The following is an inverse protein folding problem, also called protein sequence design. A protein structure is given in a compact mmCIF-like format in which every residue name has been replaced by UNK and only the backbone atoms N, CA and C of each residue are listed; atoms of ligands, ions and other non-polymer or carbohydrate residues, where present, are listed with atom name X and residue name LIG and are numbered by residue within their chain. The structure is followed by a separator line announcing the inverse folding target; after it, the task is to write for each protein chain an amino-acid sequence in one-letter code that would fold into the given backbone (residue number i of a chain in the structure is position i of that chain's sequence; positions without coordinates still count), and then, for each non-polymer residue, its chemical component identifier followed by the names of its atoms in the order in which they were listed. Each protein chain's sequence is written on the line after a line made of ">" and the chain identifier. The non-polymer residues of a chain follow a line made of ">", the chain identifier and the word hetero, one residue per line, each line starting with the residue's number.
data_IF_558979631050
#
_entry.id   IF_558979631050
#
_cell.length_a   1.000
_cell.length_b   1.000
_cell.length_c   1.000
_cell.angle_alpha   90.00
_cell.angle_beta   90.00
_cell.angle_gamma   90.00
#
_symmetry.space_group_name_H-M   'P 1'
#
loop_
_entity.id
_entity.type
_entity.pdbx_description
1 polymer ?
#
# COMPACT_ATOMS: atom_id res chain seq x y z
N UNK A 1 -22.19 31.26 -6.51
CA UNK A 1 -21.78 31.79 -5.00
C UNK A 1 -20.12 31.07 -4.43
N UNK A 2 -19.32 31.04 -4.24
CA UNK A 2 -18.22 30.77 -3.58
C UNK A 2 -18.67 30.10 -2.46
N UNK A 3 -18.62 29.13 -1.66
CA UNK A 3 -19.23 28.83 -0.42
C UNK A 3 -18.53 29.17 1.07
N UNK A 4 -19.44 29.60 1.68
CA UNK A 4 -19.26 30.49 2.87
C UNK A 4 -18.15 29.40 3.88
N UNK A 5 -17.03 29.78 4.20
CA UNK A 5 -15.93 29.73 4.82
C UNK A 5 -16.27 29.64 6.68
N UNK A 6 -16.02 29.16 7.53
CA UNK A 6 -16.22 29.70 8.46
C UNK A 6 -15.27 28.77 9.36
N UNK A 7 -15.30 29.44 10.10
CA UNK A 7 -13.95 29.30 11.97
C UNK A 7 -14.39 28.84 12.75
N UNK A 8 -14.92 28.13 13.31
CA UNK A 8 -15.39 26.99 14.94
C UNK A 8 -14.03 27.24 15.78
N UNK A 9 -13.74 27.86 16.63
CA UNK A 9 -12.39 28.19 17.73
C UNK A 9 -13.46 27.66 18.70
N UNK A 10 -13.16 26.08 19.41
CA UNK A 10 -13.94 25.42 20.46
C UNK A 10 -12.62 25.15 21.19
N UNK A 11 -12.54 26.07 22.35
CA UNK A 11 -12.01 26.07 23.52
C UNK A 11 -9.96 25.97 23.50
N UNK A 12 -10.07 26.96 22.13
CA UNK A 12 -8.75 27.05 21.43
C UNK A 12 -8.13 26.36 20.17
N UNK A 13 -8.89 25.25 19.87
CA UNK A 13 -8.78 24.48 18.92
C UNK A 13 -9.66 25.08 17.82
N UNK A 14 -8.91 25.61 16.86
CA UNK A 14 -9.58 25.95 15.51
C UNK A 14 -10.21 25.50 14.46
N UNK A 15 -11.01 24.85 13.83
CA UNK A 15 -12.08 24.16 13.09
C UNK A 15 -12.42 24.43 11.68
N UNK A 16 -11.96 24.80 10.66
CA UNK A 16 -12.50 25.33 9.32
C UNK A 16 -13.48 24.00 8.66
N UNK A 17 -14.67 24.50 8.33
CA UNK A 17 -15.54 24.11 7.53
C UNK A 17 -16.44 24.96 6.24
N UNK A 18 -17.06 24.27 5.69
CA UNK A 18 -18.31 25.14 4.72
C UNK A 18 -19.58 25.16 6.09
N UNK A 19 -20.23 26.04 5.38
CA UNK A 19 -21.52 26.63 6.13
C UNK A 19 -22.57 25.24 5.53
N UNK A 20 -22.71 25.31 4.24
CA UNK A 20 -23.49 23.75 3.76
C UNK A 20 -23.27 22.40 5.00
N UNK A 21 -22.11 22.22 5.44
CA UNK A 21 -21.58 20.98 6.34
C UNK A 21 -22.31 21.31 7.81
N UNK A 22 -22.56 22.55 8.08
CA UNK A 22 -22.84 22.21 9.47
C UNK A 22 -24.93 22.50 9.55
N UNK A 23 -25.00 23.16 7.88
CA UNK A 23 -26.46 23.42 7.93
C UNK A 23 -27.12 21.73 7.57
N UNK A 24 -25.88 21.17 7.25
CA UNK A 24 -26.78 20.00 6.62
C UNK A 24 -27.25 18.54 7.94
N UNK A 25 -27.06 19.32 8.75
CA UNK A 25 -27.91 18.43 9.83
C UNK A 25 -28.71 19.16 11.26
N UNK A 26 -29.92 20.11 10.09
CA UNK A 26 -30.36 21.32 10.83
C UNK A 26 -31.18 21.13 12.25
N UNK A 27 -31.11 19.95 12.80
CA UNK A 27 -31.63 19.84 13.61
C UNK A 27 -30.96 20.04 15.25
N UNK A 28 -29.65 20.17 15.10
CA UNK A 28 -28.33 20.54 16.22
C UNK A 28 -28.09 21.39 16.29
N UNK A 29 -26.97 22.07 16.94
CA UNK A 29 -26.86 23.42 17.97
C UNK A 29 -26.56 24.04 16.75
N UNK A 30 -25.19 23.93 15.96
CA UNK A 30 -24.97 24.40 14.94
C UNK A 30 -25.52 24.76 13.44
N UNK A 31 -26.65 23.56 12.84
CA UNK A 31 -27.40 22.94 12.35
C UNK A 31 -28.47 24.63 12.53
N UNK A 32 -28.93 24.82 13.47
CA UNK A 32 -30.10 25.69 13.35
C UNK A 32 -29.30 27.30 13.80
N UNK A 33 -28.53 27.09 14.41
CA UNK A 33 -27.52 28.32 14.47
C UNK A 33 -26.99 28.99 12.95
N UNK A 34 -26.69 27.86 12.16
CA UNK A 34 -25.92 28.58 10.91
C UNK A 34 -27.22 28.47 10.08
N UNK A 35 -28.19 28.08 10.29
CA UNK A 35 -29.33 27.78 9.17
C UNK A 35 -30.46 29.85 8.87
N UNK A 36 -30.22 29.84 9.72
CA UNK A 36 -31.36 31.12 10.23
C UNK A 36 -30.56 32.37 10.26
N UNK A 37 -29.53 32.74 10.07
CA UNK A 37 -28.20 33.85 10.59
C UNK A 37 -28.81 34.50 11.80
N UNK A 38 -28.87 34.05 12.60
CA UNK A 38 -29.99 34.15 13.89
C UNK A 38 -28.56 35.00 14.63
N UNK A 39 -29.70 36.19 15.02
CA UNK A 39 -28.96 37.08 15.86
C UNK A 39 -28.18 36.31 17.01
N UNK A 40 -28.88 35.42 17.82
CA UNK A 40 -27.81 34.86 18.72
C UNK A 40 -26.18 34.09 18.35
N UNK A 41 -25.87 34.34 16.54
CA UNK A 41 -24.69 33.73 16.54
C UNK A 41 -23.89 34.83 16.69
N UNK A 42 -24.24 36.21 16.29
CA UNK A 42 -23.61 37.33 16.60
C UNK A 42 -22.53 37.34 18.61
N UNK A 43 -23.31 36.74 19.36
CA UNK A 43 -22.96 36.54 20.27
C UNK A 43 -21.57 35.65 20.30
N UNK A 44 -21.32 34.52 19.28
CA UNK A 44 -20.33 34.04 19.71
C UNK A 44 -19.36 34.15 18.50
N UNK A 45 -19.51 35.52 17.64
CA UNK A 45 -18.55 35.29 16.93
C UNK A 45 -17.54 36.86 17.71
N UNK A 46 -16.08 36.38 17.23
CA UNK A 46 -14.71 36.71 17.73
C UNK A 46 -14.52 37.86 16.62
N UNK A 47 -14.01 37.30 15.03
CA UNK A 47 -13.79 37.88 14.49
C UNK A 47 -14.28 38.46 12.93
N UNK A 48 -15.39 38.98 12.73
CA UNK A 48 -15.91 38.43 11.15
C UNK A 48 -16.44 37.21 10.68
N UNK A 49 -15.61 35.96 10.89
CA UNK A 49 -15.58 34.48 10.65
C UNK A 49 -14.84 33.42 11.61
N UNK A 50 -15.15 33.93 12.53
CA UNK A 50 -14.29 33.47 14.11
C UNK A 50 -15.68 33.15 15.30
N UNK A 51 -16.12 32.21 15.21
CA UNK A 51 -17.01 31.94 16.08
C UNK A 51 -16.27 30.77 17.52
N UNK A 52 -16.65 30.90 18.39
CA UNK A 52 -16.01 30.50 19.66
C UNK A 52 -17.24 30.16 21.01
N UNK A 53 -16.51 28.51 20.84
CA UNK A 53 -17.00 27.99 22.54
C UNK A 53 -16.11 27.49 23.48
N UNK A 54 -16.34 27.70 24.46
CA UNK A 54 -15.97 27.46 25.48
C UNK A 54 -16.16 26.17 25.80
N UNK A 55 -15.80 24.99 25.23
CA UNK A 55 -15.70 23.73 25.29
C UNK A 55 -14.41 22.50 24.86
N UNK A 56 -15.06 21.58 24.72
CA UNK A 56 -13.32 21.01 24.37
C UNK A 56 -13.38 20.50 23.27
N UNK A 57 -12.55 21.21 22.86
CA UNK A 57 -12.33 21.19 21.22
C UNK A 57 -11.68 19.38 21.01
N UNK A 58 -10.75 18.81 21.56
CA UNK A 58 -10.49 17.60 21.51
C UNK A 58 -11.84 16.62 21.01
N UNK A 59 -12.74 16.59 21.43
CA UNK A 59 -14.36 16.09 21.74
C UNK A 59 -14.65 16.68 20.63
N UNK A 60 -14.53 17.68 20.50
CA UNK A 60 -15.28 18.72 19.10
C UNK A 60 -14.93 17.89 17.88
N UNK A 61 -13.87 17.60 17.69
CA UNK A 61 -13.21 16.50 16.33
C UNK A 61 -14.48 15.64 16.30
N UNK A 62 -14.66 14.60 16.99
CA UNK A 62 -16.36 13.72 16.77
C UNK A 62 -16.75 14.14 16.28
N UNK A 63 -17.65 15.26 16.82
CA UNK A 63 -18.92 16.31 16.60
C UNK A 63 -18.24 17.02 15.06
N UNK A 64 -17.58 17.11 14.83
CA UNK A 64 -17.76 17.76 13.42
C UNK A 64 -17.26 16.75 12.26
N UNK A 65 -16.82 15.48 12.48
CA UNK A 65 -16.94 14.87 11.56
C UNK A 65 -18.60 14.03 11.20
N UNK A 66 -19.07 14.29 12.86
CA UNK A 66 -20.73 13.65 12.31
C UNK A 66 -21.20 15.21 11.59
N UNK A 67 -20.92 16.00 11.63
CA UNK A 67 -22.05 17.17 11.01
C UNK A 67 -20.95 16.96 9.06
N UNK A 68 -19.64 16.64 8.92
CA UNK A 68 -19.46 16.35 7.75
C UNK A 68 -19.71 14.67 7.16
N UNK A 69 -20.05 13.85 7.58
CA UNK A 69 -20.68 12.59 7.31
C UNK A 69 -21.99 12.00 7.98
N UNK A 70 -22.57 12.50 8.67
CA UNK A 70 -23.75 12.17 9.89
C UNK A 70 -23.63 11.15 10.17
N UNK A 71 -22.15 10.87 10.53
CA UNK A 71 -21.74 9.21 11.43
C UNK A 71 -20.97 9.80 12.86
N UNK A 72 -21.35 9.48 13.80
CA UNK A 72 -20.03 9.54 14.65
C UNK A 72 -19.25 8.05 14.57
N UNK A 73 -17.90 8.69 14.51
CA UNK A 73 -16.35 7.95 13.90
C UNK A 73 -15.62 7.82 15.30
N UNK A 74 -16.38 7.32 16.22
CA UNK A 74 -15.49 6.88 17.67
C UNK A 74 -14.66 5.82 17.25
N UNK A 75 -13.54 6.22 17.23
CA UNK A 75 -12.70 4.45 17.35
C UNK A 75 -12.00 4.39 18.39
N UNK A 76 -12.07 3.47 19.51
CA UNK A 76 -10.66 2.66 20.04
C UNK A 76 -9.77 1.95 20.25
N UNK A 77 -9.10 2.39 18.81
CA UNK A 77 -7.90 1.53 18.16
C UNK A 77 -6.86 2.56 18.50
N UNK A 78 -7.03 4.15 18.60
CA UNK A 78 -5.66 5.19 18.65
C UNK A 78 -5.71 5.30 20.27
N UNK A 79 -4.01 4.75 19.99
CA UNK A 79 -3.37 5.25 21.19
C UNK A 79 -3.46 6.04 21.91
N UNK A 80 -4.56 5.13 22.74
CA UNK A 80 -5.79 6.02 23.96
C UNK A 80 -6.54 7.47 23.31
N UNK A 81 -7.65 6.89 23.20
CA UNK A 81 -8.39 8.19 22.72
C UNK A 81 -8.43 9.44 23.81
N UNK A 82 -7.46 10.31 23.03
CA UNK A 82 -7.62 11.40 23.76
C UNK A 82 -8.28 12.43 24.88
N UNK A 83 -9.99 11.69 24.81
CA UNK A 83 -11.27 11.97 25.67
C UNK A 83 -11.47 10.58 25.53
N UNK A 84 -12.14 10.51 27.00
CA UNK A 84 -12.93 9.76 27.58
C UNK A 84 -14.64 9.42 26.73
N UNK A 85 -14.97 8.30 27.01
CA UNK A 85 -16.68 8.40 26.19
C UNK A 85 -17.55 9.23 27.10
N UNK A 86 -17.21 9.78 28.13
CA UNK A 86 -18.14 10.37 28.95
C UNK A 86 -17.82 12.14 28.73
N UNK A 87 -16.90 12.40 28.28
CA UNK A 87 -16.15 13.57 27.62
C UNK A 87 -17.38 13.73 26.12
N UNK A 88 -16.96 12.92 25.56
CA UNK A 88 -17.83 13.01 24.20
C UNK A 88 -19.26 12.69 24.05
N UNK A 89 -20.06 12.18 25.15
CA UNK A 89 -21.66 12.15 25.11
C UNK A 89 -21.31 13.43 25.79
N UNK A 90 -21.16 14.25 26.73
CA UNK A 90 -21.14 15.66 27.07
C UNK A 90 -21.29 16.53 25.88
N UNK A 91 -20.47 15.98 25.24
CA UNK A 91 -20.05 16.99 24.08
C UNK A 91 -21.68 17.07 22.98
N UNK A 92 -21.90 15.71 22.62
CA UNK A 92 -23.13 15.08 21.92
C UNK A 92 -24.33 15.65 22.42
N UNK A 93 -24.72 15.86 23.91
CA UNK A 93 -25.72 16.81 24.92
C UNK A 93 -25.36 18.03 24.54
N UNK A 94 -24.26 18.89 24.89
CA UNK A 94 -24.28 20.23 24.51
C UNK A 94 -24.54 20.72 23.03
N UNK A 95 -24.19 19.61 21.99
CA UNK A 95 -24.25 20.05 20.53
C UNK A 95 -25.67 19.44 20.40
N UNK A 96 -26.70 18.85 20.92
CA UNK A 96 -27.68 18.68 20.29
C UNK A 96 -27.94 17.46 19.88
N UNK A 97 -27.42 16.77 20.01
CA UNK A 97 -26.62 15.89 18.42
C UNK A 97 -27.80 14.11 19.13
N UNK A 98 -28.87 13.68 18.57
CA UNK A 98 -29.50 12.69 18.94
C UNK A 98 -29.03 11.62 19.06
N UNK A 99 -28.29 11.06 20.33
CA UNK A 99 -27.48 9.98 20.61
C UNK A 99 -28.33 8.21 20.79
N UNK A 100 -30.18 8.39 20.73
CA UNK A 100 -30.71 7.31 20.67
C UNK A 100 -29.96 6.61 19.05
N UNK A 101 -29.97 7.21 18.19
CA UNK A 101 -29.94 6.19 16.82
C UNK A 101 -28.14 6.05 16.10
N UNK A 102 -27.54 6.86 17.03
CA UNK A 102 -26.15 7.28 16.89
C UNK A 102 -25.13 6.20 17.53
N UNK A 103 -25.35 5.82 18.75
CA UNK A 103 -24.59 4.46 19.33
C UNK A 103 -24.87 3.40 19.07
N UNK A 104 -25.45 3.03 18.67
CA UNK A 104 -26.24 1.71 17.87
C UNK A 104 -25.29 1.67 16.61
N UNK A 105 -25.67 3.41 15.52
CA UNK A 105 -25.15 3.15 14.28
C UNK A 105 -23.05 3.25 14.62
N UNK A 106 -22.62 3.90 15.76
CA UNK A 106 -21.58 3.16 15.85
C UNK A 106 -20.77 1.92 16.43
N UNK A 107 -21.59 1.07 17.47
CA UNK A 107 -21.51 -0.03 17.65
C UNK A 107 -21.22 -0.96 16.41
N UNK A 108 -22.26 -0.88 15.51
CA UNK A 108 -22.43 -1.48 14.25
C UNK A 108 -20.93 -1.22 12.92
N UNK A 109 -20.65 0.39 13.25
CA UNK A 109 -19.75 0.75 12.30
C UNK A 109 -18.09 0.51 13.02
N UNK A 110 -18.25 0.56 13.94
CA UNK A 110 -17.21 -0.39 14.69
C UNK A 110 -16.67 -1.71 14.46
N UNK A 111 -17.77 -2.39 14.79
CA UNK A 111 -17.70 -4.20 14.59
C UNK A 111 -17.52 -4.17 12.89
N UNK A 112 -18.43 -3.58 11.90
CA UNK A 112 -18.13 -3.68 10.68
C UNK A 112 -16.30 -3.10 10.10
N UNK A 113 -15.65 -1.87 10.76
CA UNK A 113 -14.63 -2.00 10.92
C UNK A 113 -13.44 -2.82 11.21
N UNK A 114 -13.48 -3.16 12.56
CA UNK A 114 -13.10 -4.58 12.76
C UNK A 114 -12.79 -5.51 12.26
N UNK A 115 -13.91 -5.94 11.29
CA UNK A 115 -13.91 -6.89 10.72
C UNK A 115 -13.08 -6.54 9.48
N UNK A 116 -13.51 -5.45 8.49
CA UNK A 116 -12.99 -4.78 7.65
C UNK A 116 -11.34 -4.52 8.08
N UNK A 117 -10.83 -4.51 8.85
CA UNK A 117 -9.68 -4.70 8.89
C UNK A 117 -9.40 -6.16 9.22
N UNK A 118 -9.48 -6.83 10.02
CA UNK A 118 -8.83 -8.11 9.93
C UNK A 118 -9.01 -8.61 8.39
N UNK A 119 -9.91 -8.85 7.87
CA UNK A 119 -10.30 -9.33 6.23
C UNK A 119 -8.85 -8.49 5.60
N UNK A 120 -8.54 -7.26 5.51
CA UNK A 120 -7.38 -6.13 5.15
C UNK A 120 -6.23 -6.98 5.48
N UNK A 121 -6.16 -7.89 6.75
CA UNK A 121 -5.28 -7.82 7.23
C UNK A 121 -4.45 -9.05 6.32
N UNK A 122 -5.47 -10.15 6.30
CA UNK A 122 -5.68 -11.02 5.65
C UNK A 122 -4.74 -11.38 4.03
N UNK A 123 -5.77 -10.20 3.35
CA UNK A 123 -5.30 -10.00 2.43
C UNK A 123 -3.95 -9.56 2.47
N UNK A 124 -3.43 -8.65 3.01
CA UNK A 124 -1.59 -8.16 3.31
C UNK A 124 -0.94 -9.32 3.01
N UNK A 125 -1.02 -10.01 4.55
CA UNK A 125 -0.61 -11.52 4.97
C UNK A 125 -0.07 -12.29 3.09
N UNK A 126 -1.57 -12.39 2.67
CA UNK A 126 -1.81 -13.55 1.64
C UNK A 126 -0.83 -13.18 0.49
N UNK A 127 -0.86 -11.43 0.03
CA UNK A 127 0.14 -11.09 -0.92
C UNK A 127 1.12 -10.94 -0.32
N UNK A 128 1.60 -10.60 0.92
CA UNK A 128 3.57 -10.21 1.36
C UNK A 128 3.93 -12.35 0.99
N UNK A 129 2.90 -12.91 1.35
CA UNK A 129 3.92 -14.62 1.31
C UNK A 129 3.66 -14.87 -0.21
N UNK A 130 2.59 -14.47 -0.95
CA UNK A 130 2.64 -14.64 -2.25
C UNK A 130 3.79 -13.65 -3.08
N UNK A 131 4.03 -12.71 -2.70
CA UNK A 131 5.40 -12.25 -3.12
C UNK A 131 7.23 -12.36 -2.53
N UNK A 132 7.03 -12.34 -1.33
CA UNK A 132 7.93 -12.38 -0.44
C UNK A 132 8.64 -13.71 -0.31
N UNK A 133 7.94 -14.74 -0.35
CA UNK A 133 8.22 -16.27 -0.19
C UNK A 133 8.22 -17.14 -1.56
N UNK A 134 7.85 -16.30 -2.37
CA UNK A 134 7.06 -17.82 -3.86
C UNK A 134 6.24 -19.08 -3.31
N UNK A 135 5.50 -18.70 -2.01
CA UNK A 135 4.66 -20.22 -0.94
C UNK A 135 3.88 -20.50 -2.68
N UNK A 136 3.62 -21.59 -2.36
CA UNK A 136 1.99 -21.99 -3.00
C UNK A 136 0.94 -22.47 -1.99
N UNK A 137 1.09 -22.00 -0.54
CA UNK A 137 0.58 -22.54 0.08
C UNK A 137 0.92 -21.36 1.51
N UNK A 138 0.08 -21.67 2.81
CA UNK A 138 0.13 -20.26 3.66
C UNK A 138 -0.69 -21.19 4.96
N UNK A 139 0.14 -21.04 5.93
CA UNK A 139 -0.69 -21.90 6.91
C UNK A 139 -0.90 -20.70 8.13
N UNK A 140 -2.12 -20.89 9.02
CA UNK A 140 -2.33 -19.86 10.07
C UNK A 140 -2.79 -20.70 10.93
N UNK A 141 -2.81 -20.42 12.19
CA UNK A 141 -3.19 -20.69 13.61
C UNK A 141 -4.13 -19.73 14.03
N UNK A 142 -5.27 -19.59 14.70
CA UNK A 142 -6.32 -18.61 15.25
C UNK A 142 -6.43 -19.42 16.98
N UNK A 143 -6.01 -18.99 17.80
CA UNK A 143 -5.92 -19.44 19.00
C UNK A 143 -7.50 -18.90 19.89
N UNK A 144 -8.59 -19.37 20.49
CA UNK A 144 -9.50 -19.17 21.53
C UNK A 144 -8.86 -18.19 22.42
N UNK A 145 -7.94 -18.11 22.59
CA UNK A 145 -6.43 -17.30 24.02
C UNK A 145 -6.09 -16.40 23.34
N UNK A 146 -5.65 -15.31 24.26
CA UNK A 146 -4.82 -14.26 24.06
C UNK A 146 -3.66 -14.46 23.98
N UNK A 147 -2.64 -15.22 24.12
CA UNK A 147 -1.62 -15.33 23.51
C UNK A 147 -1.38 -16.46 22.39
N UNK A 148 -2.62 -15.51 20.94
CA UNK A 148 -2.16 -16.12 19.94
C UNK A 148 -0.40 -15.85 19.52
N UNK A 149 0.61 -16.89 19.79
CA UNK A 149 2.18 -16.46 19.59
C UNK A 149 2.32 -16.14 18.20
N UNK A 150 0.89 -15.97 17.03
CA UNK A 150 1.43 -15.69 15.77
C UNK A 150 1.45 -14.21 15.61
N UNK A 151 2.84 -13.29 15.37
CA UNK A 151 2.83 -11.84 15.86
C UNK A 151 2.52 -11.16 14.56
N UNK A 152 1.88 -12.28 13.55
CA UNK A 152 1.11 -11.74 12.55
C UNK A 152 -0.21 -10.60 12.47
N UNK A 153 -1.17 -11.57 13.24
CA UNK A 153 -1.99 -10.92 13.77
C UNK A 153 -2.53 -10.45 15.22
N UNK A 154 -1.81 -9.60 15.61
CA UNK A 154 -1.31 -9.56 16.96
C UNK A 154 -2.32 -8.38 17.11
N UNK A 155 -2.78 -7.55 16.58
CA UNK A 155 -3.55 -6.50 16.33
C UNK A 155 -5.49 -6.93 16.54
N UNK A 156 -5.42 -8.58 16.38
CA UNK A 156 -6.89 -8.70 17.00
C UNK A 156 -6.89 -9.62 18.14
N UNK A 157 -5.36 -9.64 18.46
CA UNK A 157 -5.32 -10.14 20.05
C UNK A 157 -6.63 -10.28 20.90
N UNK A 158 -7.91 -11.16 21.53
CA UNK A 158 -8.98 -11.52 21.90
C UNK A 158 -9.88 -11.35 21.32
N UNK A 159 -10.18 -11.03 19.75
CA UNK A 159 -11.38 -11.15 19.12
C UNK A 159 -11.06 -11.91 17.36
N UNK A 160 -9.63 -11.87 16.89
CA UNK A 160 -9.32 -12.54 15.58
C UNK A 160 -10.30 -14.18 16.05
N UNK A 161 -10.09 -15.05 17.10
CA UNK A 161 -11.24 -16.24 17.32
C UNK A 161 -12.90 -15.69 17.09
N UNK A 162 -12.83 -14.97 17.37
CA UNK A 162 -14.49 -15.00 17.62
C UNK A 162 -14.89 -14.26 16.43
N UNK A 163 -14.02 -13.40 16.01
CA UNK A 163 -14.51 -12.66 14.48
C UNK A 163 -14.75 -14.08 13.56
N UNK A 164 -13.87 -15.27 13.18
CA UNK A 164 -13.67 -16.29 12.59
C UNK A 164 -14.75 -17.48 13.39
N UNK A 165 -15.16 -17.24 14.36
CA UNK A 165 -15.93 -18.35 15.02
C UNK A 165 -17.26 -18.00 14.19
N UNK A 166 -17.83 -16.53 13.78
CA UNK A 166 -18.90 -15.84 13.74
C UNK A 166 -18.89 -15.64 11.95
N UNK A 167 -18.11 -15.50 11.08
CA UNK A 167 -17.61 -15.34 9.93
C UNK A 167 -17.18 -15.64 9.11
N UNK A 168 -16.48 -16.74 9.61
CA UNK A 168 -15.41 -17.78 8.72
C UNK A 168 -16.03 -18.19 7.17
N UNK A 169 -17.09 -18.62 7.03
CA UNK A 169 -17.59 -18.63 5.81
C UNK A 169 -17.81 -17.60 4.80
N UNK A 170 -18.15 -15.97 5.46
CA UNK A 170 -17.82 -14.94 4.94
C UNK A 170 -16.60 -14.37 4.06
N UNK A 171 -15.94 -14.85 5.21
CA UNK A 171 -14.44 -14.74 4.62
C UNK A 171 -13.63 -15.01 3.77
N UNK A 172 -13.86 -16.55 3.95
CA UNK A 172 -13.54 -17.80 3.09
C UNK A 172 -13.42 -16.85 1.75
N UNK A 173 -15.42 -16.67 1.55
CA UNK A 173 -16.11 -16.10 0.32
C UNK A 173 -15.13 -15.03 -0.10
N UNK A 174 -15.05 -14.09 0.33
CA UNK A 174 -14.27 -12.59 0.35
C UNK A 174 -13.12 -12.94 -0.32
N UNK A 175 -12.17 -13.65 0.34
CA UNK A 175 -10.94 -13.96 0.19
C UNK A 175 -10.80 -14.88 -1.36
N UNK A 176 -11.33 -15.87 -1.46
CA UNK A 176 -11.32 -16.68 -2.59
C UNK A 176 -11.95 -15.70 -3.91
N UNK A 177 -12.70 -14.54 -3.64
CA UNK A 177 -13.42 -13.84 -4.41
C UNK A 177 -11.81 -12.86 -4.98
N UNK A 178 -11.51 -12.03 -4.32
CA UNK A 178 -10.39 -11.55 -4.45
C UNK A 178 -9.54 -12.10 -4.49
N UNK A 179 -8.91 -13.19 -4.70
CA UNK A 179 -7.83 -13.50 -5.12
C UNK A 179 -8.32 -15.14 -6.04
N UNK A 180 -9.20 -14.77 -6.79
CA UNK A 180 -9.53 -15.62 -7.91
C UNK A 180 -8.86 -15.91 -8.90
N UNK A 181 -7.73 -14.67 -9.65
CA UNK A 181 -6.84 -14.57 -10.23
C UNK A 181 -5.44 -15.38 -9.90
N UNK A 182 -5.71 -15.76 -8.91
CA UNK A 182 -4.57 -16.26 -8.17
C UNK A 182 -4.80 -17.99 -7.82
N UNK A 183 -6.10 -18.48 -8.22
CA UNK A 183 -6.97 -19.61 -8.02
C UNK A 183 -6.43 -19.97 -6.61
N UNK A 184 -6.86 -18.85 -5.74
CA UNK A 184 -7.13 -19.10 -3.92
C UNK A 184 -7.93 -20.46 -3.44
N UNK A 185 -7.65 -21.00 -2.55
CA UNK A 185 -8.19 -22.25 -2.23
C UNK A 185 -8.07 -22.11 -0.85
N UNK A 186 -8.91 -22.18 0.10
CA UNK A 186 -9.40 -22.02 1.74
C UNK A 186 -9.67 -23.31 2.09
N UNK A 187 -9.24 -23.96 3.27
CA UNK A 187 -9.00 -24.94 3.51
C UNK A 187 -9.18 -24.62 5.47
N UNK A 188 -9.99 -24.76 5.75
CA UNK A 188 -9.94 -24.64 7.62
C UNK A 188 -10.35 -25.48 8.66
N UNK A 189 -9.74 -25.88 9.57
CA UNK A 189 -10.30 -26.78 10.41
C UNK A 189 -10.66 -26.34 12.01
N UNK A 190 -11.73 -26.49 12.42
CA UNK A 190 -11.91 -26.15 13.74
C UNK A 190 -11.15 -27.11 14.72
N UNK A 191 -10.36 -27.27 15.56
CA UNK A 191 -9.33 -28.51 16.45
C UNK A 191 -10.12 -27.82 17.78
N UNK A 192 -10.41 -28.91 18.47
CA UNK A 192 -10.51 -28.70 19.95
C UNK A 192 -10.07 -29.74 20.71
N UNK A 193 -8.96 -28.81 21.52
CA UNK A 193 -7.85 -29.19 23.26
C UNK A 193 -8.99 -29.61 24.05
N UNK A 194 -8.29 -30.15 24.85
CA UNK A 194 -8.71 -30.06 26.78
C UNK A 194 -8.45 -29.03 26.78
N UNK A 195 -7.51 -28.18 26.64
CA UNK A 195 -7.69 -26.75 27.48
C UNK A 195 -7.87 -25.80 26.41
N UNK A 196 -7.87 -25.42 25.33
CA UNK A 196 -8.28 -24.39 24.46
C UNK A 196 -8.70 -24.84 23.01
N UNK A 197 -8.97 -23.81 22.32
CA UNK A 197 -9.89 -24.34 20.64
C UNK A 197 -8.95 -23.29 19.30
N UNK A 198 -8.71 -24.09 18.62
CA UNK A 198 -8.21 -23.55 17.42
C UNK A 198 -8.66 -23.63 16.15
N UNK A 199 -8.53 -22.44 15.09
CA UNK A 199 -8.26 -22.63 14.00
C UNK A 199 -7.40 -22.74 13.18
N UNK A 200 -7.31 -23.76 12.42
CA UNK A 200 -6.25 -24.34 11.32
C UNK A 200 -6.43 -24.15 10.05
N UNK A 201 -6.13 -23.15 9.48
CA UNK A 201 -6.40 -22.34 8.14
C UNK A 201 -5.24 -22.53 7.65
N UNK A 202 -4.92 -23.46 6.18
CA UNK A 202 -4.46 -23.81 5.30
C UNK A 202 -5.42 -23.41 3.73
N UNK A 203 -4.19 -22.27 3.25
CA UNK A 203 -4.52 -21.25 2.14
C UNK A 203 -3.77 -21.48 1.08
N UNK A 204 -3.81 -22.41 0.11
CA UNK A 204 -3.15 -22.70 -1.36
C UNK A 204 -3.67 -21.64 -2.48
N UNK A 205 -2.57 -21.66 -3.45
CA UNK A 205 -2.91 -20.58 -4.47
C UNK A 205 -1.76 -21.23 -5.43
N UNK A 206 -1.87 -20.97 -7.13
CA UNK A 206 -1.11 -21.65 -8.05
C UNK A 206 -0.02 -20.95 -7.91
N UNK A 207 1.16 -21.82 -7.87
CA UNK A 207 2.35 -21.04 -7.80
C UNK A 207 3.04 -19.64 -8.91
N UNK A 208 3.45 -18.79 -7.54
CA UNK A 208 4.14 -17.75 -8.36
C UNK A 208 4.87 -17.88 -9.75
N UNK A 209 5.69 -18.92 -10.14
CA UNK A 209 6.73 -19.21 -11.02
C UNK A 209 5.46 -19.64 -12.85
N UNK A 210 4.54 -20.48 -11.67
CA UNK A 210 3.65 -20.88 -13.10
C UNK A 210 3.22 -19.64 -13.57
N UNK A 211 2.42 -18.89 -12.61
CA UNK A 211 1.47 -17.43 -13.02
C UNK A 211 2.43 -16.48 -13.83
N UNK A 212 3.73 -16.56 -13.50
CA UNK A 212 4.45 -15.34 -13.88
C UNK A 212 4.87 -15.98 -15.66
N UNK A 213 4.78 -17.53 -15.28
CA UNK A 213 5.27 -17.78 -16.76
C UNK A 213 4.08 -17.35 -17.98
N UNK A 214 2.84 -17.81 -17.32
CA UNK A 214 1.53 -17.09 -18.25
C UNK A 214 1.42 -15.81 -18.10
N UNK A 215 1.98 -15.00 -17.25
CA UNK A 215 1.70 -13.72 -17.37
C UNK A 215 2.24 -13.07 -18.62
N UNK A 216 1.62 -13.44 -19.59
CA UNK A 216 2.58 -12.33 -20.93
C UNK A 216 2.17 -11.10 -20.37
N UNK A 217 3.07 -10.48 -20.60
CA UNK A 217 3.23 -8.73 -20.74
C UNK A 217 2.37 -7.91 -21.52
N UNK A 218 1.06 -9.06 -22.61
CA UNK A 218 -0.06 -8.75 -23.06
C UNK A 218 -0.59 -6.83 -22.46
N UNK A 219 -0.30 -6.19 -23.55
CA UNK A 219 -0.97 -4.97 -22.98
C UNK A 219 -2.60 -4.77 -22.53
N UNK A 220 -2.86 -5.85 -22.05
CA UNK A 220 -4.13 -6.21 -21.88
C UNK A 220 -4.86 -5.76 -20.36
N UNK A 221 -4.08 -5.03 -19.71
CA UNK A 221 -4.31 -4.33 -18.23
C UNK A 221 -4.10 -3.58 -18.46
N UNK A 222 -3.99 -2.72 -19.60
CA UNK A 222 -3.89 -1.58 -19.92
C UNK A 222 -5.06 -1.07 -20.10
N UNK A 223 -5.44 -0.21 -18.37
CA UNK A 223 -6.73 0.65 -18.45
C UNK A 223 -6.67 1.83 -19.49
N UNK A 224 -5.49 2.25 -20.01
CA UNK A 224 -5.62 3.79 -20.95
C UNK A 224 -3.82 3.55 -20.95
N UNK A 225 -3.35 4.14 -22.51
CA UNK A 225 -2.07 4.27 -22.66
C UNK A 225 -2.11 6.03 -22.73
N UNK A 226 -1.17 6.17 -21.97
CA UNK A 226 -1.08 8.08 -21.79
C UNK A 226 0.32 8.58 -23.19
N UNK A 227 -0.41 9.17 -23.71
CA UNK A 227 0.13 9.83 -24.68
C UNK A 227 0.89 10.91 -24.40
N UNK A 228 2.26 11.17 -25.27
CA UNK A 228 3.60 11.72 -25.00
C UNK A 228 2.97 13.04 -24.76
N UNK A 229 3.52 13.55 -22.74
CA UNK A 229 2.79 14.52 -22.26
C UNK A 229 3.79 16.29 -23.52
N UNK A 230 2.94 16.70 -24.02
CA UNK A 230 3.63 17.79 -24.89
C UNK A 230 4.16 19.01 -23.53
N UNK A 231 5.18 19.55 -23.63
CA UNK A 231 5.90 20.07 -22.64
C UNK A 231 5.19 21.78 -22.49
N UNK A 232 4.27 22.14 -23.60
CA UNK A 232 3.31 23.51 -23.45
C UNK A 232 2.71 23.44 -22.53
N UNK A 233 2.14 21.85 -21.98
CA UNK A 233 0.63 22.36 -20.98
C UNK A 233 0.55 22.51 -20.13
N UNK A 234 -0.53 23.42 -19.45
CA UNK A 234 -0.95 23.61 -17.78
C UNK A 234 -1.17 22.24 -16.97
N UNK A 235 0.24 23.12 -16.06
CA UNK A 235 0.18 22.07 -14.98
C UNK A 235 -0.31 22.48 -13.64
N UNK A 236 -1.46 21.88 -13.00
CA UNK A 236 -2.23 21.27 -12.01
C UNK A 236 -1.56 21.29 -11.23
N UNK A 237 -2.17 21.18 -9.53
CA UNK A 237 -1.25 21.19 -8.28
C UNK A 237 -3.02 20.84 -7.68
N UNK A 238 -2.95 19.56 -7.45
CA UNK A 238 -3.66 18.93 -6.58
C UNK A 238 -3.25 18.63 -4.99
N UNK A 239 -3.87 19.71 -4.18
CA UNK A 239 -3.71 19.62 -2.98
C UNK A 239 -5.11 18.55 -2.02
N UNK A 240 -4.19 17.68 -1.49
CA UNK A 240 -5.15 16.25 -0.87
C UNK A 240 -4.59 16.28 0.35
N UNK A 241 -5.42 16.69 1.28
CA UNK A 241 -5.09 16.54 3.21
C UNK A 241 -3.72 16.99 3.00
N UNK A 242 -3.35 18.52 2.23
CA UNK A 242 -2.12 19.17 2.74
C UNK A 242 -1.06 18.79 2.14
N UNK A 243 -1.24 17.87 1.67
CA UNK A 243 -0.09 17.28 0.15
C UNK A 243 -0.15 17.76 -1.01
N UNK A 244 1.04 18.22 -1.80
CA UNK A 244 0.60 18.67 -2.96
C UNK A 244 1.13 17.33 -4.11
N UNK A 245 0.01 17.58 -5.16
CA UNK A 245 0.74 16.94 -6.41
C UNK A 245 0.62 17.49 -7.55
N UNK A 246 1.51 17.86 -8.23
CA UNK A 246 1.75 18.10 -9.28
C UNK A 246 1.74 17.36 -10.55
N UNK A 247 0.83 17.28 -11.40
CA UNK A 247 0.23 16.83 -12.96
C UNK A 247 0.06 17.51 -13.83
N UNK A 248 -0.02 16.80 -15.53
CA UNK A 248 -0.64 17.57 -16.22
C UNK A 248 -2.38 17.34 -16.07
N UNK A 249 -3.02 18.42 -16.62
CA UNK A 249 -4.66 18.59 -17.25
C UNK A 249 -4.68 17.39 -17.91
N UNK A 250 -3.90 17.11 -18.93
CA UNK A 250 -4.10 15.75 -20.13
C UNK A 250 -3.85 15.02 -19.17
N UNK A 251 -2.73 14.19 -18.25
CA UNK A 251 -2.90 12.97 -17.65
C UNK A 251 -4.18 12.47 -17.13
N UNK A 252 -4.80 14.05 -16.40
CA UNK A 252 -6.53 13.45 -15.89
C UNK A 252 -7.32 13.23 -16.83
N UNK A 253 -7.25 14.11 -18.01
CA UNK A 253 -8.37 14.63 -19.06
C UNK A 253 -8.17 12.89 -20.09
N UNK A 254 -7.24 12.44 -19.73
CA UNK A 254 -6.87 11.11 -20.62
C UNK A 254 -7.87 10.11 -20.56
N UNK A 255 -8.67 9.90 -19.05
CA UNK A 255 -9.32 9.07 -18.00
C UNK A 255 -10.37 9.87 -17.71
N UNK A 256 -11.66 10.45 -19.12
CA UNK A 256 -12.71 11.08 -18.66
C UNK A 256 -13.49 10.53 -17.70
N UNK A 257 -13.79 9.40 -17.65
CA UNK A 257 -14.65 8.44 -16.95
C UNK A 257 -14.86 8.95 -15.30
N UNK A 258 -13.16 9.07 -14.79
CA UNK A 258 -13.07 9.22 -13.43
C UNK A 258 -13.50 10.84 -13.24
N UNK A 259 -13.41 11.23 -11.88
CA UNK A 259 -14.00 12.40 -10.92
C UNK A 259 -12.94 13.34 -12.15
N UNK A 260 -11.97 12.93 -11.86
CA UNK A 260 -10.53 13.90 -11.63
C UNK A 260 -10.74 13.85 -13.24
N UNK A 261 -10.51 12.97 -14.25
CA UNK A 261 -10.64 13.52 -15.58
C UNK A 261 -12.15 14.00 -15.95
N UNK A 262 -13.13 14.08 -15.46
CA UNK A 262 -14.29 14.24 -15.84
C UNK A 262 -13.97 16.22 -15.44
N UNK A 263 -13.54 16.20 -14.15
CA UNK A 263 -14.21 17.82 -13.48
C UNK A 263 -12.72 18.35 -14.34
N UNK A 264 -11.73 17.94 -15.05
CA UNK A 264 -10.65 18.57 -15.70
C UNK A 264 -11.41 18.73 -17.66
N UNK A 265 -12.35 18.27 -17.74
CA UNK A 265 -12.40 18.63 -19.40
C UNK A 265 -12.91 19.79 -19.61
N UNK A 266 -12.73 20.64 -20.52
CA UNK A 266 -12.98 21.72 -20.92
C UNK A 266 -14.35 21.96 -20.92
N UNK A 267 -15.50 21.37 -21.30
CA UNK A 267 -16.46 21.24 -20.88
C UNK A 267 -17.03 21.66 -19.50
N UNK A 268 -16.58 20.97 -18.41
CA UNK A 268 -16.84 21.32 -17.27
C UNK A 268 -16.03 22.43 -16.02
N UNK A 269 -15.18 23.39 -17.18
CA UNK A 269 -14.40 24.79 -16.49
C UNK A 269 -15.55 25.19 -15.40
N UNK A 270 -16.68 25.28 -14.81
CA UNK A 270 -17.33 25.96 -13.92
C UNK A 270 -17.28 24.76 -13.03
N UNK A 271 -16.96 23.42 -13.09
CA UNK A 271 -16.57 22.82 -11.80
C UNK A 271 -15.35 23.10 -10.87
N UNK A 272 -14.48 24.06 -11.51
CA UNK A 272 -13.02 24.42 -11.65
C UNK A 272 -12.78 25.55 -10.14
N UNK A 273 -12.72 25.34 -9.08
CA UNK A 273 -12.25 26.59 -8.12
C UNK A 273 -11.10 26.18 -7.70
N UNK A 274 -10.10 26.83 -8.50
CA UNK A 274 -8.73 27.25 -7.75
C UNK A 274 -8.49 27.91 -6.77
N UNK A 275 -8.04 27.60 -6.06
CA UNK A 275 -7.26 28.70 -4.79
C UNK A 275 -6.32 29.51 -5.38
N UNK A 276 -5.31 29.33 -6.14
CA UNK A 276 -4.47 30.35 -6.73
C UNK A 276 -4.16 30.11 -8.15
N UNK A 277 -5.35 30.17 -9.31
CA UNK A 277 -5.59 30.15 -10.83
C UNK A 277 -5.38 28.13 -10.88
N UNK A 278 -4.35 27.70 -10.13
CA UNK A 278 -4.03 26.58 -10.45
C UNK A 278 -4.04 25.31 -9.45
N UNK A 279 -4.29 25.57 -8.01
CA UNK A 279 -4.30 24.46 -6.86
C UNK A 279 -5.84 24.09 -6.68
N UNK A 280 -6.29 23.04 -6.17
CA UNK A 280 -7.55 22.30 -6.16
C UNK A 280 -7.16 21.56 -4.85
N UNK A 281 -8.14 21.97 -4.09
CA UNK A 281 -7.81 20.73 -2.52
C UNK A 281 -9.11 19.91 -2.63
N UNK A 282 -8.66 19.05 -1.85
CA UNK A 282 -9.22 17.74 -1.84
C UNK A 282 -9.17 17.53 -0.12
N UNK A 283 -10.47 17.43 0.81
CA UNK A 283 -10.03 16.62 2.29
C UNK A 283 -10.18 15.35 2.06
N UNK A 284 -8.79 14.75 1.56
CA UNK A 284 -8.81 13.35 1.80
C UNK A 284 -7.59 12.89 1.93
N UNK A 285 -7.51 11.19 1.91
CA UNK A 285 -6.11 10.68 2.36
C UNK A 285 -4.96 10.61 1.28
N UNK A 286 -3.97 11.56 1.75
CA UNK A 286 -2.88 12.00 0.91
C UNK A 286 -2.20 11.09 0.47
N UNK A 287 -1.68 9.91 2.03
CA UNK A 287 -1.24 8.50 1.24
C UNK A 287 -1.65 7.75 0.36
N UNK A 288 -3.30 7.22 0.35
CA UNK A 288 -3.75 6.44 -1.10
C UNK A 288 -3.88 7.26 -1.99
N UNK A 289 -3.90 8.47 -2.13
CA UNK A 289 -3.81 9.17 -3.22
C UNK A 289 -3.12 9.49 -4.00
N UNK A 290 -1.63 8.64 -3.51
CA UNK A 290 0.07 8.43 -4.04
C UNK A 290 -0.44 7.37 -5.21
N UNK A 291 -1.74 6.42 -5.13
CA UNK A 291 -1.57 4.87 -5.94
C UNK A 291 -2.77 6.01 -7.03
N UNK A 292 -3.54 6.93 -6.66
CA UNK A 292 -4.48 6.90 -7.79
C UNK A 292 -3.47 8.33 -8.95
N UNK A 293 -2.42 8.94 -8.07
CA UNK A 293 -1.42 9.52 -8.99
C UNK A 293 -0.88 9.00 -9.95
N UNK A 294 -0.15 7.49 -9.41
CA UNK A 294 0.37 6.40 -10.09
C UNK A 294 -0.38 5.61 -11.10
N UNK A 295 -1.94 5.66 -10.88
CA UNK A 295 -2.53 4.89 -11.88
C UNK A 295 -2.84 6.13 -13.23
N UNK A 296 -2.92 7.17 -13.11
CA UNK A 296 -3.14 8.62 -13.65
C UNK A 296 -2.11 8.59 -14.78
N UNK A 297 -0.56 8.63 -14.05
CA UNK A 297 0.87 8.75 -14.47
C UNK A 297 1.32 7.17 -15.36
N UNK A 298 0.98 5.83 -15.32
CA UNK A 298 1.12 4.41 -15.53
C UNK A 298 0.29 3.82 -16.32
N UNK A 299 -0.99 4.43 -16.56
CA UNK A 299 -2.35 4.10 -16.68
C UNK A 299 -2.46 2.45 -15.83
N UNK A 300 -1.55 1.91 -15.01
CA UNK A 300 -1.75 1.15 -14.17
C UNK A 300 -2.03 1.19 -12.62
N UNK A 301 -2.95 0.59 -12.20
CA UNK A 301 -3.50 0.47 -10.82
C UNK A 301 -2.55 -0.07 -9.54
N UNK A 302 -1.52 0.00 -8.74
CA UNK A 302 -0.99 -0.51 -8.07
C UNK A 302 -1.68 -0.66 -7.05
N UNK A 303 -1.57 -1.72 -6.48
CA UNK A 303 -2.20 -2.41 -5.28
C UNK A 303 -1.02 -2.42 -4.02
N UNK A 304 -1.95 -1.91 -2.95
CA UNK A 304 -0.87 -1.63 -1.64
C UNK A 304 -0.50 -3.27 -1.26
N UNK A 305 0.79 -3.30 -0.62
CA UNK A 305 1.57 -4.54 0.21
C UNK A 305 1.95 -3.90 2.22
N UNK A 306 1.97 -5.03 2.58
CA UNK A 306 2.25 -4.66 4.10
C UNK A 306 3.48 -3.53 4.16
N UNK A 307 4.39 -3.44 3.27
CA UNK A 307 5.73 -2.73 4.01
C UNK A 307 4.88 -0.83 3.63
N UNK A 308 3.53 -0.82 3.02
CA UNK A 308 3.05 0.24 2.89
C UNK A 308 2.61 1.04 4.21
N UNK A 309 1.73 2.74 3.92
CA UNK A 309 1.61 3.12 5.19
C UNK A 309 -0.03 3.88 4.67
N UNK A 310 -0.65 2.39 3.64
CA UNK A 310 -2.06 2.75 3.55
C UNK A 310 -2.28 0.71 3.44
N UNK A 311 -3.84 0.87 3.82
CA UNK A 311 -4.20 -0.29 3.86
C UNK A 311 -4.79 -0.78 2.32
N UNK A 312 -5.21 -1.96 1.72
CA UNK A 312 -6.39 -2.35 1.12
C UNK A 312 -7.59 -1.78 1.20
N UNK A 313 -8.45 -1.51 2.23
CA UNK A 313 -9.33 -0.78 2.32
C UNK A 313 -9.64 0.74 2.36
N UNK A 314 -8.03 1.11 2.96
CA UNK A 314 -7.79 2.69 2.75
C UNK A 314 -8.16 3.18 0.90
N UNK A 315 -7.13 2.60 0.25
CA UNK A 315 -7.07 2.75 -1.21
C UNK A 315 -8.47 2.87 -1.75
N UNK A 316 -9.15 1.65 -1.28
CA UNK A 316 -10.37 1.28 -2.09
C UNK A 316 -11.54 2.23 -2.16
N UNK A 317 -11.52 2.80 -0.91
CA UNK A 317 -12.06 4.11 -0.32
C UNK A 317 -12.10 5.31 -0.42
N UNK A 318 -10.67 5.75 -1.56
CA UNK A 318 -10.30 6.58 -2.14
C UNK A 318 -10.56 6.68 -3.69
N UNK A 319 -10.26 5.27 -4.53
CA UNK A 319 -10.52 4.92 -5.54
C UNK A 319 -12.46 5.11 -5.48
N UNK A 320 -13.05 4.64 -5.25
CA UNK A 320 -14.50 5.05 -5.01
C UNK A 320 -15.10 5.84 -5.32
N UNK A 321 -14.45 7.09 -4.41
CA UNK A 321 -14.59 8.66 -4.11
C UNK A 321 -13.77 9.50 -5.57
N UNK A 322 -12.66 9.07 -6.14
CA UNK A 322 -12.76 9.40 -7.01
C UNK A 322 -13.17 9.05 -8.72
N UNK A 323 -13.82 7.78 -8.11
CA UNK A 323 -14.38 7.12 -9.43
C UNK A 323 -13.64 6.48 -10.07
N UNK A 324 -12.78 5.69 -9.47
CA UNK A 324 -11.67 5.14 -10.69
C UNK A 324 -12.34 3.42 -10.63
N UNK A 325 -12.55 3.28 -12.12
CA UNK A 325 -13.02 1.81 -12.44
C UNK A 325 -12.31 0.35 -12.12
N UNK A 326 -12.24 -0.08 -11.62
CA UNK A 326 -11.62 -0.97 -11.44
C UNK A 326 -12.15 -2.47 -11.17
N UNK A 327 -11.29 -3.74 -11.62
CA UNK A 327 -11.74 -5.17 -11.31
C UNK A 327 -10.74 -5.99 -10.29
N UNK A 328 -11.15 -5.38 -8.90
CA UNK A 328 -10.21 -5.97 -7.23
C UNK A 328 -9.43 -6.95 -8.13
N UNK A 329 -10.10 -7.90 -8.05
CA UNK A 329 -9.12 -9.36 -8.33
C UNK A 329 -8.26 -9.67 -9.65
N UNK A 330 -8.13 -8.90 -10.51
CA UNK A 330 -7.68 -8.20 -11.94
C UNK A 330 -6.53 -8.11 -11.44
N UNK A 331 -6.75 -6.52 -11.02
CA UNK A 331 -5.64 -5.65 -10.45
C UNK A 331 -4.66 -5.94 -8.99
N UNK A 332 -5.22 -6.79 -8.27
CA UNK A 332 -4.40 -7.52 -7.23
C UNK A 332 -3.38 -8.56 -8.01
N UNK A 333 -4.40 -9.30 -8.95
CA UNK A 333 -3.22 -10.55 -9.83
C UNK A 333 -2.14 -9.97 -10.38
N UNK A 334 -2.59 -8.68 -11.41
CA UNK A 334 -1.74 -8.16 -11.98
C UNK A 334 -0.39 -7.36 -10.99
N UNK A 335 -0.96 -6.85 -10.22
CA UNK A 335 0.15 -5.79 -9.10
C UNK A 335 1.03 -6.81 -8.66
N UNK A 336 0.47 -7.77 -7.82
CA UNK A 336 1.42 -9.01 -7.55
C UNK A 336 2.36 -9.38 -8.67
N UNK A 337 2.18 -9.70 -9.44
CA UNK A 337 2.97 -10.69 -10.46
C UNK A 337 3.84 -9.69 -10.91
N UNK A 338 3.61 -8.03 -11.23
CA UNK A 338 4.48 -7.07 -11.92
C UNK A 338 5.55 -6.88 -10.33
N UNK A 339 5.12 -6.71 -9.21
CA UNK A 339 6.12 -6.62 -8.18
C UNK A 339 6.94 -7.75 -7.59
N UNK A 340 6.81 -8.92 -8.21
CA UNK A 340 7.81 -10.20 -8.58
C UNK A 340 8.11 -10.06 -9.85
N UNK A 341 7.97 -9.63 -10.61
CA UNK A 341 8.70 -9.56 -12.12
C UNK A 341 9.75 -8.04 -11.67
N UNK A 342 9.25 -7.26 -11.10
CA UNK A 342 10.24 -6.18 -10.65
C UNK A 342 11.43 -6.59 -9.82
N UNK A 343 11.25 -7.10 -9.09
CA UNK A 343 12.13 -8.31 -7.99
C UNK A 343 13.35 -8.95 -8.53
N UNK A 344 12.91 -9.36 -9.07
CA UNK A 344 13.55 -10.66 -10.07
C UNK A 344 14.50 -9.58 -11.18
N UNK A 345 13.63 -8.59 -12.05
CA UNK A 345 14.65 -7.70 -12.84
C UNK A 345 15.76 -7.15 -12.15
N UNK A 346 15.17 -6.45 -10.93
CA UNK A 346 16.23 -5.66 -9.75
C UNK A 346 17.80 -6.77 -9.33
N UNK A 347 16.79 -7.99 -9.48
CA UNK A 347 18.36 -8.87 -8.99
C UNK A 347 19.00 -9.42 -10.25
N UNK A 348 18.35 -9.46 -11.61
CA UNK A 348 19.10 -9.28 -12.54
C UNK A 348 19.79 -8.33 -12.83
N UNK A 349 19.39 -6.90 -12.77
CA UNK A 349 20.19 -5.81 -12.93
C UNK A 349 21.47 -5.76 -12.19
N UNK A 350 21.28 -6.13 -10.55
CA UNK A 350 22.31 -6.17 -9.90
C UNK A 350 23.46 -7.07 -10.10
N UNK A 351 23.12 -8.37 -10.85
CA UNK A 351 24.33 -9.12 -11.53
C UNK A 351 24.97 -8.59 -12.72
N UNK A 352 23.87 -8.30 -13.67
CA UNK A 352 24.62 -7.32 -14.91
C UNK A 352 25.77 -6.51 -14.54
N UNK A 353 25.56 -5.40 -12.97
CA UNK A 353 26.32 -4.74 -12.71
C UNK A 353 27.60 -5.45 -12.28
N UNK A 354 27.39 -6.39 -11.42
CA UNK A 354 28.46 -6.92 -10.34
C UNK A 354 29.53 -7.31 -11.71
N UNK A 355 28.81 -8.48 -12.66
CA UNK A 355 29.61 -8.83 -13.66
C UNK A 355 30.73 -7.72 -14.47
N UNK A 356 29.58 -6.49 -14.62
CA UNK A 356 30.66 -5.41 -15.39
C UNK A 356 31.62 -4.90 -14.49
N UNK A 357 31.04 -4.83 -13.19
CA UNK A 357 32.77 -4.28 -12.36
C UNK A 357 33.71 -5.41 -12.04
N UNK A 358 33.29 -7.40 -12.21
CA UNK A 358 34.25 -7.68 -12.38
C UNK A 358 35.30 -7.73 -13.65
N UNK A 359 34.85 -7.45 -14.92
CA UNK A 359 34.85 -7.49 -16.27
C UNK A 359 35.95 -6.32 -15.83
N UNK A 360 35.69 -4.57 -15.38
CA UNK A 360 36.31 -3.53 -14.90
C UNK A 360 37.85 -4.13 -14.35
N UNK A 361 37.85 -5.01 -13.12
CA UNK A 361 38.80 -5.34 -12.66
C UNK A 361 39.68 -6.70 -13.24
N UNK A 362 39.33 -7.41 -14.67
CA UNK A 362 39.56 -8.27 -15.41
C UNK A 362 39.19 -9.64 -13.90
N UNK A 363 38.75 -9.85 -13.01
CA UNK A 363 37.96 -10.97 -12.60
C UNK A 363 37.30 -11.73 -13.13
N UNK A 364 37.83 -13.66 -13.86
CA UNK A 364 37.25 -13.95 -14.50
C UNK A 364 36.48 -15.10 -13.89
N UNK A 365 36.73 -15.38 -12.58
CA UNK A 365 35.78 -16.11 -11.90
C UNK A 365 35.51 -15.39 -10.28
N UNK A 366 34.12 -15.41 -10.15
CA UNK A 366 33.46 -15.44 -8.95
C UNK A 366 32.66 -16.07 -8.11
N UNK A 367 32.92 -15.95 -6.87
CA UNK A 367 31.95 -17.30 -5.42
C UNK A 367 31.71 -16.40 -4.74
N UNK A 368 29.96 -16.48 -4.78
CA UNK A 368 29.46 -15.77 -3.80
C UNK A 368 28.28 -16.66 -2.89
N UNK A 369 28.76 -16.44 -1.97
CA UNK A 369 28.23 -17.22 -0.64
C UNK A 369 27.36 -16.58 0.30
N UNK A 370 26.03 -17.26 0.60
CA UNK A 370 24.58 -16.70 1.05
C UNK A 370 25.06 -17.01 2.09
N UNK A 371 25.50 -15.89 3.03
CA UNK A 371 25.02 -16.02 4.83
C UNK A 371 23.69 -15.60 5.27
N UNK A 372 23.63 -16.77 6.40
CA UNK A 372 22.36 -16.13 6.99
C UNK A 372 22.48 -15.20 7.94
N UNK A 373 21.67 -14.42 7.43
CA UNK A 373 21.64 -12.67 8.32
C UNK A 373 22.65 -11.48 8.38
N UNK A 374 23.40 -11.86 7.00
CA UNK A 374 24.46 -11.03 6.57
C UNK A 374 24.97 -10.62 5.02
N UNK A 375 23.70 -11.05 4.14
CA UNK A 375 24.47 -10.71 2.59
C UNK A 375 24.86 -11.72 2.21
N UNK A 376 25.45 -11.39 0.87
CA UNK A 376 26.05 -11.99 -0.26
C UNK A 376 27.23 -11.68 0.15
N UNK A 377 28.11 -12.34 0.17
CA UNK A 377 30.02 -12.49 0.55
C UNK A 377 30.42 -13.00 -0.64
N UNK A 378 31.76 -12.65 -1.32
CA UNK A 378 32.76 -12.79 -2.31
C UNK A 378 33.68 -14.37 -1.37
N UNK A 379 33.73 -15.42 -1.47
CA UNK A 379 34.65 -16.35 -1.51
C UNK A 379 36.13 -16.26 -2.34
N UNK A 380 36.83 -15.96 -1.65
CA UNK A 380 38.09 -15.90 -1.83
C UNK A 380 38.78 -17.14 -2.08
N UNK A 381 39.17 -17.91 -2.98
CA UNK A 381 40.06 -19.03 -3.01
C UNK A 381 41.80 -18.90 -3.39
N UNK A 382 42.04 -17.60 -3.87
CA UNK A 382 43.08 -17.11 -3.75
C UNK A 382 44.17 -16.37 -3.10
N UNK A 383 44.76 -16.83 -1.84
CA UNK A 383 45.26 -16.19 -1.52
C UNK A 383 46.68 -15.00 -2.00
N UNK A 384 46.39 -14.20 -3.05
CA UNK A 384 46.81 -12.97 -3.92
C UNK A 384 46.64 -11.69 -3.18
N UNK A 385 47.75 -11.71 -2.58
CA UNK A 385 47.37 -9.84 -2.25
C UNK A 385 47.08 -8.91 -3.45
N UNK A 386 47.73 -8.93 -4.21
CA UNK A 386 47.36 -8.14 -5.60
C UNK A 386 46.20 -7.63 -6.09
N UNK A 387 44.79 -8.06 -5.58
CA UNK A 387 43.14 -7.59 -5.35
C UNK A 387 42.49 -7.40 -4.53
N UNK A 388 43.23 -7.29 -3.45
CA UNK A 388 42.29 -6.66 -2.02
C UNK A 388 41.61 -5.73 -2.07
N UNK A 389 42.07 -4.51 -2.75
CA UNK A 389 41.32 -3.46 -3.04
C UNK A 389 40.17 -3.63 -4.17
N UNK A 390 40.22 -4.26 -4.98
CA UNK A 390 39.29 -4.56 -5.78
C UNK A 390 38.24 -5.72 -5.37
N UNK A 391 38.48 -6.65 -4.80
CA UNK A 391 37.33 -7.50 -4.12
C UNK A 391 36.94 -6.71 -2.59
N UNK A 392 37.61 -6.05 -2.05
CA UNK A 392 36.42 -5.26 -1.23
C UNK A 392 35.44 -3.88 -1.52
N UNK A 393 35.70 -3.49 -2.92
CA UNK A 393 35.08 -2.91 -3.26
C UNK A 393 33.66 -3.81 -4.18
N UNK A 394 34.08 -4.80 -4.40
CA UNK A 394 32.50 -5.89 -4.98
C UNK A 394 32.08 -6.41 -3.89
N UNK A 395 32.88 -6.83 -2.64
CA UNK A 395 32.21 -7.35 -1.61
C UNK A 395 30.92 -5.76 -0.94
N UNK A 396 31.79 -4.69 -0.86
CA UNK A 396 30.99 -3.34 -0.42
C UNK A 396 29.69 -3.53 -1.50
N UNK A 397 30.35 -3.51 -3.17
CA UNK A 397 28.64 -3.60 -3.65
C UNK A 397 27.67 -4.53 -3.61
N UNK A 398 28.31 -6.01 -3.31
CA UNK A 398 27.22 -7.05 -3.27
C UNK A 398 26.19 -7.21 -1.57
N UNK A 399 26.86 -6.44 -0.86
CA UNK A 399 26.37 -6.26 0.45
C UNK A 399 25.55 -5.01 0.22
N UNK A 400 25.72 -3.90 -0.31
CA UNK A 400 24.93 -2.65 -0.92
C UNK A 400 23.70 -3.49 -1.66
N UNK A 401 23.40 -4.19 -2.33
CA UNK A 401 22.72 -4.43 -3.58
C UNK A 401 22.13 -6.20 -3.58
N UNK A 402 22.84 -7.08 -3.28
CA UNK A 402 21.86 -8.83 -2.75
C UNK A 402 21.29 -8.52 -0.82
N UNK A 403 19.72 -8.44 -0.70
CA UNK A 403 19.63 -8.85 0.47
C UNK A 403 19.08 -10.36 0.42
N UNK A 404 20.01 -11.22 1.46
CA UNK A 404 20.09 -12.22 1.74
C UNK A 404 18.81 -12.85 1.08
N UNK A 405 17.72 -12.56 2.25
CA UNK A 405 16.20 -13.97 2.44
C UNK A 405 15.61 -13.43 0.85
N UNK A 406 15.53 -11.87 0.09
CA UNK A 406 14.86 -11.75 -1.31
C UNK A 406 16.09 -12.32 -2.22
N UNK A 407 17.37 -12.83 -2.31
CA UNK A 407 18.25 -13.33 -3.12
C UNK A 407 18.08 -14.60 -2.91
N UNK A 408 18.18 -15.37 -2.11
CA UNK A 408 17.83 -16.90 -1.89
C UNK A 408 15.99 -17.23 -2.39
N UNK A 409 15.58 -16.94 -1.87
CA UNK A 409 14.31 -16.92 -2.34
C UNK A 409 14.02 -16.99 -4.12
N UNK A 410 13.75 -15.67 -4.57
CA UNK A 410 14.27 -15.57 -5.74
C UNK A 410 15.57 -16.75 -6.56
N UNK A 411 16.42 -16.81 -6.20
CA UNK A 411 17.44 -17.66 -7.11
C UNK A 411 16.45 -19.30 -6.84
N UNK A 412 16.30 -19.21 -5.84
CA UNK A 412 15.51 -21.02 -5.35
C UNK A 412 14.60 -21.48 -6.48
N UNK A 413 13.77 -20.13 -6.73
CA UNK A 413 12.51 -20.32 -7.70
C UNK A 413 12.48 -20.10 -9.14
N UNK A 414 13.34 -18.98 -9.84
CA UNK A 414 13.84 -18.55 -10.98
C UNK A 414 15.36 -18.58 -10.98
N UNK A 415 16.37 -19.24 -10.66
CA UNK A 415 17.28 -19.16 -10.91
C UNK A 415 18.25 -19.79 -12.63
N UNK A 416 17.22 -20.86 -12.96
CA UNK A 416 17.81 -21.07 -14.69
C UNK A 416 16.80 -20.13 -15.05
N UNK A 417 15.76 -19.20 -15.01
CA UNK A 417 15.51 -17.92 -15.80
C UNK A 417 16.56 -16.96 -15.79
N UNK A 418 16.90 -16.72 -14.51
CA UNK A 418 18.49 -15.61 -14.25
C UNK A 418 19.66 -15.80 -15.09
N UNK A 419 19.92 -17.38 -14.94
CA UNK A 419 20.89 -17.42 -16.05
C UNK A 419 20.80 -17.34 -17.26
N UNK A 420 19.92 -18.26 -17.84
CA UNK A 420 19.19 -17.63 -19.36
C UNK A 420 19.18 -16.63 -19.73
N UNK A 421 19.11 -15.56 -19.05
CA UNK A 421 18.78 -14.02 -19.05
C UNK A 421 20.57 -13.15 -19.08
N UNK A 422 21.17 -13.62 -18.06
CA UNK A 422 22.44 -13.58 -18.18
C UNK A 422 23.78 -13.47 -19.21
N UNK A 423 23.25 -15.15 -19.26
CA UNK A 423 24.62 -15.82 -20.57
C UNK A 423 24.06 -14.75 -21.69
N UNK A 424 22.62 -15.20 -22.00
CA UNK A 424 22.19 -14.02 -23.25
C UNK A 424 22.65 -13.04 -23.59
N UNK A 425 22.69 -12.05 -22.66
CA UNK A 425 23.28 -10.90 -22.29
C UNK A 425 24.48 -10.79 -22.63
N UNK A 426 25.57 -11.23 -21.52
CA UNK A 426 26.76 -11.84 -21.73
C UNK A 426 27.62 -12.57 -22.71
N UNK A 427 26.94 -12.73 -23.60
CA UNK A 427 27.19 -14.03 -24.77
C UNK A 427 28.55 -14.22 -25.35
N UNK A 428 29.05 -12.85 -25.36
CA UNK A 428 30.70 -12.76 -26.12
C UNK A 428 31.92 -12.91 -24.76
N UNK A 429 31.19 -13.31 -23.46
CA UNK A 429 31.95 -13.31 -22.36
C UNK A 429 31.87 -15.09 -21.89
N UNK A 430 31.14 -16.10 -22.77
CA UNK A 430 31.47 -17.02 -22.54
C UNK A 430 31.03 -17.40 -20.91
N UNK A 431 29.93 -17.05 -20.61
CA UNK A 431 29.33 -16.96 -19.27
C UNK A 431 28.79 -18.39 -18.58
N UNK A 432 29.17 -18.38 -17.26
CA UNK A 432 28.73 -19.70 -17.27
C UNK A 432 27.89 -19.23 -15.65
N UNK A 433 26.53 -19.57 -15.15
CA UNK A 433 26.31 -19.54 -14.08
C UNK A 433 25.54 -20.43 -13.28
N UNK A 434 26.81 -20.92 -11.99
CA UNK A 434 25.90 -22.01 -11.56
C UNK A 434 25.70 -21.83 -9.97
N UNK A 435 24.45 -22.81 -9.68
CA UNK A 435 23.85 -22.83 -8.22
C UNK A 435 24.56 -23.85 -7.70
N UNK A 436 25.12 -24.17 -6.43
CA UNK A 436 25.27 -24.85 -6.12
C UNK A 436 25.58 -24.74 -3.79
N UNK A 437 25.88 -25.92 -3.76
CA UNK A 437 26.16 -25.97 -1.90
C UNK A 437 27.59 -25.49 -1.43
N UNK A 438 28.36 -24.92 -0.69
CA UNK A 438 29.39 -25.47 -0.15
C UNK A 438 29.70 -26.51 0.45
N UNK A 439 30.58 -26.60 1.18
CA UNK A 439 30.88 -28.20 2.43
C UNK A 439 29.91 -27.55 3.54
N UNK A 440 29.62 -26.59 4.19
CA UNK A 440 28.76 -26.74 5.05
C UNK A 440 27.48 -26.03 4.93
N UNK A 441 27.02 -26.61 3.71
CA UNK A 441 25.89 -26.76 3.32
C UNK A 441 25.13 -25.12 2.75
N UNK A 442 25.76 -24.21 2.57
CA UNK A 442 25.38 -22.95 2.28
C UNK A 442 24.96 -22.98 1.02
N UNK A 443 24.28 -22.24 0.28
CA UNK A 443 24.03 -21.98 -0.84
C UNK A 443 24.72 -20.80 -1.22
N UNK A 444 25.64 -20.67 -2.62
CA UNK A 444 26.69 -20.90 -3.11
C UNK A 444 26.47 -20.53 -4.43
N UNK A 445 26.45 -19.43 -5.25
CA UNK A 445 26.94 -19.02 -6.66
C UNK A 445 28.22 -18.86 -7.62
N UNK A 446 28.55 -19.75 -8.16
CA UNK A 446 29.22 -19.68 -9.07
C UNK A 446 29.37 -19.14 -10.48
N UNK A 447 30.07 -18.27 -10.72
CA UNK A 447 29.51 -17.20 -12.13
C UNK A 447 31.42 -16.87 -12.49
N UNK A 448 31.23 -17.99 -13.65
CA UNK A 448 32.86 -17.69 -14.13
C UNK A 448 32.32 -17.35 -15.73
N UNK A 449 33.20 -16.34 -16.18
CA UNK A 449 33.31 -15.88 -17.68
C UNK A 449 34.59 -15.96 -18.17
N UNK A 450 34.87 -15.58 -19.53
CA UNK A 450 36.28 -15.67 -20.20
C UNK A 450 36.65 -14.39 -21.21
N UNK A 451 37.82 -13.65 -21.04
CA UNK A 451 37.78 -12.34 -21.53
C UNK A 451 38.71 -12.91 -23.16
N UNK A 452 39.04 -13.96 -23.34
CA UNK A 452 39.57 -15.15 -24.61
C UNK A 452 38.85 -14.44 -25.43
N UNK A 453 37.48 -14.25 -25.67
CA UNK A 453 36.35 -13.54 -27.30
C UNK A 453 37.03 -12.42 -27.10
N UNK A 454 37.41 -11.51 -25.75
CA UNK A 454 37.52 -9.75 -25.80
C UNK A 454 39.03 -9.50 -26.50
N UNK A 455 40.15 -10.67 -26.01
CA UNK A 455 40.85 -10.40 -26.12
C UNK A 455 41.46 -10.80 -27.91
N UNK A 456 40.30 -11.80 -28.41
CA UNK A 456 40.25 -12.12 -30.31
C UNK A 456 39.68 -11.04 -31.29
N UNK A 457 38.86 -9.70 -30.55
CA UNK A 457 38.58 -8.80 -30.92
C UNK A 457 39.32 -8.11 -31.01
N UNK A 458 40.40 -7.60 -30.05
CA UNK A 458 41.09 -6.41 -29.54
C UNK A 458 42.12 -6.92 -30.53
N UNK A 459 42.35 -8.07 -31.56
CA UNK A 459 43.80 -8.38 -32.24
C UNK A 459 43.14 -7.96 -33.57
N UNK A 460 42.79 -7.39 -33.97
CA UNK A 460 42.30 -6.62 -35.23
C UNK A 460 42.77 -5.31 -34.86
#
# INVERSE_FOLDING_TARGET
>A
MSEERIILNIGGIKYETFRSTLIAQPETLLGTIFQDQNEYIKNFLVNGNEYFFNRNGKAFYYIMEFYRTGKLLWSTEIKESQITYQQLKEELDYFQINKSNIFSSLASEIAKTTIDQFISSLEQLIISHYINNFDSAFHLLVHDYNNNKDDRLRHFRGCAFDILNNMEEHIEKHLIETFIGLDLKWECQKKKYTSYQVFEITITFSSPVEKLSKFENSQDHIIFIQAPINTSEEKIILNVGGKKYEIFQSSLTAQPETLLGTMFQDRNKCMRHPINGNEYFFDRNSEAFYYIMEFYRTGKLIWPNESGKVTCKQLEVELDYFQIPFDKPKVICSSVLEIIRNNINNLILAFEELIIRCCKYFINDIKLELRNGGGIYIINDKSDNRHCYDLQDLQTFCQSKFMYYETRVILNNMGNYIEEQLVKRFSDLNLKFESGQNSSFLPLITITFSFENIYNNFKK
#
